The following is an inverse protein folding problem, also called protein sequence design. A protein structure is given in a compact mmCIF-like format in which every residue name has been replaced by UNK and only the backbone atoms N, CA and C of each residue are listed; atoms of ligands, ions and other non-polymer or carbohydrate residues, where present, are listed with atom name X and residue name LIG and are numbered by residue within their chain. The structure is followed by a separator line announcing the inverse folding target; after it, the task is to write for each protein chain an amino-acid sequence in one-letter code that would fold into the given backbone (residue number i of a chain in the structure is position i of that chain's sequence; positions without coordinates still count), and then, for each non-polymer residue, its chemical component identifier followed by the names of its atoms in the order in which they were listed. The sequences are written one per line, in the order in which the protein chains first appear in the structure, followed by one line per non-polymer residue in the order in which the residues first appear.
data_IF_237436799997
#
_entry.id   IF_237436799997
#
_cell.length_a   1.000
_cell.length_b   1.000
_cell.length_c   1.000
_cell.angle_alpha   90.00
_cell.angle_beta   90.00
_cell.angle_gamma   90.00
#
_symmetry.space_group_name_H-M   'P 1'
#
loop_
_entity.id
_entity.type
_entity.pdbx_description
1 polymer ?
#
# COMPACT_ATOMS: atom_id res chain seq x y z
N UNK A 1 -1.03 -8.25 5.73
CA UNK A 1 -0.80 -7.15 4.21
C UNK A 1 -0.60 -9.22 3.54
N UNK A 2 -0.28 -9.87 3.80
CA UNK A 2 -0.42 -11.48 2.81
C UNK A 2 1.19 -11.14 2.29
N UNK A 3 2.14 -10.67 2.87
CA UNK A 3 3.31 -10.53 2.64
C UNK A 3 4.70 -11.20 3.73
N UNK A 4 4.27 -11.11 4.91
CA UNK A 4 5.10 -11.87 6.22
C UNK A 4 5.52 -12.94 6.17
N UNK A 5 6.31 -13.72 6.86
CA UNK A 5 6.76 -14.96 6.96
C UNK A 5 7.09 -15.56 6.02
N UNK A 6 7.90 -15.37 5.51
CA UNK A 6 8.35 -15.48 4.42
C UNK A 6 8.11 -15.74 3.11
N UNK A 7 6.52 -15.10 2.62
CA UNK A 7 6.13 -15.56 1.52
C UNK A 7 5.70 -13.95 0.57
N UNK A 8 6.90 -13.32 0.61
CA UNK A 8 6.84 -12.70 -0.26
C UNK A 8 7.93 -12.92 -2.00
N UNK A 9 8.43 -14.14 -1.72
CA UNK A 9 8.61 -14.51 -3.03
C UNK A 9 8.06 -14.03 -4.28
N UNK A 10 7.57 -14.28 -5.25
CA UNK A 10 7.02 -13.95 -6.64
C UNK A 10 6.60 -15.47 -6.85
N UNK A 11 6.72 -16.78 -6.49
CA UNK A 11 6.17 -17.65 -6.74
C UNK A 11 5.28 -18.12 -6.28
N UNK A 12 4.79 -17.36 -4.81
CA UNK A 12 3.67 -17.19 -4.28
C UNK A 12 2.82 -16.27 -4.08
N UNK A 13 3.11 -15.54 -5.33
CA UNK A 13 1.96 -14.88 -5.86
C UNK A 13 0.98 -14.57 -6.05
N UNK A 14 -0.07 -15.89 -6.26
CA UNK A 14 -1.20 -15.81 -5.93
C UNK A 14 -1.91 -16.22 -4.83
N UNK A 15 -0.96 -16.64 -3.74
CA UNK A 15 -1.15 -16.64 -2.19
C UNK A 15 -1.09 -15.26 -1.80
N UNK A 16 -0.47 -14.24 -2.63
CA UNK A 16 -0.32 -12.91 -1.61
C UNK A 16 -1.35 -12.07 -2.09
N UNK A 17 -2.01 -12.56 -3.31
CA UNK A 17 -2.87 -11.82 -3.80
C UNK A 17 -4.01 -12.03 -3.24
N UNK A 18 -4.24 -13.61 -2.80
CA UNK A 18 -5.55 -13.94 -2.16
C UNK A 18 -5.69 -13.40 -0.72
N UNK A 19 -4.05 -13.62 -0.12
CA UNK A 19 -4.07 -12.91 1.60
C UNK A 19 -4.34 -11.54 1.12
N UNK A 20 -4.15 -10.91 0.55
CA UNK A 20 -4.37 -9.36 0.67
C UNK A 20 -6.06 -8.85 0.84
N UNK A 21 -6.58 -9.95 0.20
CA UNK A 21 -8.50 -9.86 -0.31
C UNK A 21 -8.91 -8.98 0.27
N UNK A 22 -9.10 -9.43 2.01
CA UNK A 22 -10.02 -8.69 3.14
C UNK A 22 -9.17 -7.31 3.68
N UNK A 23 -8.19 -6.94 2.59
CA UNK A 23 -7.74 -5.18 3.14
C UNK A 23 -7.63 -4.55 1.63
N UNK A 24 -7.59 -5.18 0.82
CA UNK A 24 -8.28 -4.48 -0.65
C UNK A 24 -9.86 -4.27 -0.91
N UNK A 25 -10.72 -5.34 -0.48
CA UNK A 25 -12.35 -4.75 0.18
C UNK A 25 -12.16 -3.70 0.95
N UNK A 26 -11.58 -3.80 2.02
CA UNK A 26 -11.38 -2.51 3.04
C UNK A 26 -11.03 -1.46 2.38
N UNK A 27 -10.22 -1.35 1.26
CA UNK A 27 -9.39 -0.67 0.83
C UNK A 27 -10.53 0.36 0.08
N UNK A 28 -11.00 -0.99 -1.35
CA UNK A 28 -12.22 -0.54 -1.87
C UNK A 28 -13.43 0.33 -1.31
N UNK A 29 -13.62 0.03 -0.55
CA UNK A 29 -14.79 0.44 0.29
C UNK A 29 -14.42 2.17 0.66
N UNK A 30 -13.31 2.21 1.09
CA UNK A 30 -13.22 3.79 2.23
C UNK A 30 -12.96 4.55 1.01
N UNK A 31 -12.28 4.06 -0.11
CA UNK A 31 -12.02 4.45 -1.88
C UNK A 31 -13.13 5.40 -2.45
N UNK A 32 -14.31 4.34 -2.36
CA UNK A 32 -15.52 4.65 -2.92
C UNK A 32 -15.95 5.38 -1.89
N UNK A 33 -16.53 5.59 -0.95
CA UNK A 33 -16.78 6.21 -0.17
C UNK A 33 -16.71 7.13 0.58
N UNK A 34 -15.65 7.29 0.55
CA UNK A 34 -14.58 8.47 1.27
C UNK A 34 -13.72 8.95 0.13
N UNK A 35 -13.51 8.57 -0.59
CA UNK A 35 -12.39 9.53 -1.62
C UNK A 35 -11.03 9.28 -1.32
N UNK A 36 -11.11 8.29 -0.23
CA UNK A 36 -9.05 7.88 -0.25
C UNK A 36 -8.83 7.29 -1.71
N UNK A 37 -7.77 8.16 -1.36
CA UNK A 37 -6.27 8.19 -2.59
C UNK A 37 -5.10 8.06 -2.22
N UNK A 38 -4.64 7.62 -1.04
CA UNK A 38 -3.64 6.97 -0.73
C UNK A 38 -3.40 5.96 0.72
N UNK A 39 -2.92 4.71 0.04
CA UNK A 39 -2.61 3.71 1.29
C UNK A 39 -1.04 4.10 1.99
N UNK A 40 -1.30 4.61 2.71
CA UNK A 40 0.25 4.61 3.79
C UNK A 40 0.43 3.56 4.49
N UNK A 41 1.27 3.14 4.41
CA UNK A 41 1.86 2.07 5.23
C UNK A 41 3.13 2.18 6.01
N UNK A 42 3.36 1.88 7.08
CA UNK A 42 4.48 2.21 7.99
C UNK A 42 5.41 0.46 7.90
N UNK A 43 4.91 -0.18 7.32
CA UNK A 43 5.85 -1.37 7.72
C UNK A 43 6.53 -1.26 6.20
N UNK A 44 7.82 -1.67 5.99
CA UNK A 44 8.21 -1.51 4.94
C UNK A 44 7.86 -2.97 3.83
N UNK A 45 7.76 -4.36 4.54
CA UNK A 45 7.45 -5.50 3.64
C UNK A 45 5.58 -5.22 3.75
N UNK A 46 4.88 -4.35 3.78
CA UNK A 46 3.36 -4.32 3.74
C UNK A 46 3.91 -2.96 2.51
N UNK A 47 4.91 -1.87 2.47
CA UNK A 47 4.87 -1.33 1.39
C UNK A 47 5.53 -2.05 0.19
N UNK A 48 6.00 -2.90 0.29
CA UNK A 48 6.71 -3.98 -1.21
C UNK A 48 5.34 -4.90 -1.54
N UNK A 49 4.64 -5.35 -0.39
CA UNK A 49 3.86 -6.63 -0.90
C UNK A 49 2.14 -5.37 -1.41
N UNK A 50 1.80 -4.27 -0.96
CA UNK A 50 0.48 -3.75 -1.27
C UNK A 50 1.25 -3.13 -2.79
N UNK A 51 2.30 -2.25 -2.88
CA UNK A 51 2.53 -2.40 -4.32
C UNK A 51 2.68 -3.08 -5.79
N UNK A 52 2.95 -4.18 -5.41
CA UNK A 52 3.01 -5.15 -6.43
C UNK A 52 1.60 -5.68 -6.40
N UNK A 53 0.59 -6.33 -5.30
CA UNK A 53 -0.76 -6.62 -4.98
C UNK A 53 -1.72 -6.00 -5.77
N UNK A 54 -2.15 -4.81 -5.15
CA UNK A 54 -2.75 -3.62 -5.33
C UNK A 54 -3.43 -3.31 -6.74
N UNK A 55 -2.48 -3.77 -8.03
CA UNK A 55 -2.91 -3.78 -9.02
C UNK A 55 -3.88 -4.98 -9.20
N UNK A 56 -3.94 -6.00 -8.88
CA UNK A 56 -4.63 -7.10 -9.10
C UNK A 56 -6.36 -6.87 -8.55
N UNK A 57 -6.04 -5.43 -8.12
CA UNK A 57 -7.18 -5.46 -7.58
C UNK A 57 -8.14 -3.82 -8.06
N UNK A 58 -7.13 -3.98 -9.00
CA UNK A 58 -7.93 -2.28 -9.90
C UNK A 58 -7.20 -0.99 -9.00
N UNK A 59 -6.45 -1.16 -8.58
CA UNK A 59 -5.69 -0.06 -7.61
C UNK A 59 -4.56 0.18 -8.31
N UNK A 60 -4.35 1.94 -8.66
CA UNK A 60 -3.16 2.02 -8.71
C UNK A 60 -1.66 1.83 -7.93
N UNK A 61 -0.75 1.59 -8.34
CA UNK A 61 0.50 1.64 -7.68
C UNK A 61 0.85 2.86 -6.92
N UNK A 62 0.75 4.24 -7.71
CA UNK A 62 0.56 5.25 -6.99
C UNK A 62 0.08 5.64 -5.90
N UNK A 63 -0.98 4.63 -5.31
CA UNK A 63 -1.84 4.82 -4.03
C UNK A 63 -1.20 4.31 -3.25
N UNK A 64 -0.41 3.30 -3.42
CA UNK A 64 0.55 2.97 -2.44
C UNK A 64 1.93 3.68 -2.07
N UNK A 65 1.83 3.83 -0.15
CA UNK A 65 2.93 4.72 -0.11
C UNK A 65 3.64 4.11 1.24
N UNK A 66 4.09 5.09 1.26
CA UNK A 66 5.21 4.65 2.93
C UNK A 66 4.90 5.69 3.57
N UNK A 67 4.55 5.82 4.84
CA UNK A 67 4.37 6.84 6.00
C UNK A 67 5.14 7.83 5.83
N UNK A 68 6.60 7.61 5.89
CA UNK A 68 7.83 8.48 6.22
C UNK A 68 7.54 9.09 4.54
N UNK A 69 6.78 8.39 3.09
CA UNK A 69 7.00 9.18 2.39
C UNK A 69 5.86 10.06 2.20
N UNK A 70 4.69 9.91 2.46
CA UNK A 70 3.85 11.10 2.90
C UNK A 70 4.13 12.20 3.82
N UNK A 71 4.73 12.04 4.79
CA UNK A 71 4.91 13.05 6.09
C UNK A 71 6.08 14.01 5.40
N UNK A 72 7.18 13.25 4.27
CA UNK A 72 8.11 13.81 3.57
C UNK A 72 7.79 15.12 2.72
N UNK A 73 6.70 13.90 1.76
CA UNK A 73 5.87 14.93 0.72
C UNK A 73 5.15 16.12 1.51
N UNK A 74 4.65 15.78 2.43
CA UNK A 74 4.34 17.24 3.57
C UNK A 74 5.10 18.51 4.31
N UNK A 75 5.96 17.95 4.72
CA UNK A 75 6.64 18.80 5.23
C UNK A 75 7.22 19.86 4.50
N UNK A 76 6.60 21.07 5.53
CA UNK A 76 7.61 22.20 4.70
C UNK A 76 8.99 22.87 5.38
N UNK A 77 9.46 22.77 4.98
CA UNK A 77 11.10 23.42 5.82
C UNK A 77 10.87 24.51 5.51
N UNK A 78 11.19 25.74 6.26
CA UNK A 78 11.26 26.57 6.21
C UNK A 78 12.55 27.38 5.56
N UNK A 79 13.06 28.44 4.94
CA UNK A 79 13.97 29.03 4.29
C UNK A 79 15.15 28.39 5.78
N UNK A 80 16.14 28.19 4.47
CA UNK A 80 17.37 27.93 4.69
C UNK A 80 18.23 29.18 5.10
N UNK A 81 18.06 29.48 5.89
CA UNK A 81 18.87 30.86 6.57
C UNK A 81 20.58 30.35 6.25
#
# INVERSE_FOLDING_TARGET
CGGGGGLLTDDLLDLRVKGALPRMEALKQVADEKGVNFLALICAICKTQFTKVAPYYGFERKMVGGVHQLVSNAIILGDKH
#
